data_IF_752585429471
#
_entry.id   IF_752585429471
#
_cell.length_a   1.000
_cell.length_b   1.000
_cell.length_c   1.000
_cell.angle_alpha   90.00
_cell.angle_beta   90.00
_cell.angle_gamma   90.00
#
_symmetry.space_group_name_H-M   'P 1'
#
loop_
_entity.id
_entity.type
_entity.pdbx_description
1 polymer ?
#
# COMPACT_ATOMS: atom_id res chain seq x y z
N UNK A 1 -6.32 1.55 -13.71
CA UNK A 1 -6.61 0.32 -12.83
C UNK A 1 -5.37 -0.10 -12.03
N UNK A 2 -5.61 -0.36 -10.88
CA UNK A 2 -5.23 -0.83 -9.90
C UNK A 2 -5.38 -2.36 -9.60
N UNK A 3 -4.99 -3.08 -9.80
CA UNK A 3 -5.07 -4.66 -8.92
C UNK A 3 -4.46 -4.36 -7.68
N UNK A 4 -4.88 -5.43 -6.66
CA UNK A 4 -4.33 -5.65 -5.05
C UNK A 4 -4.73 -7.21 -5.18
N UNK A 5 -3.77 -8.00 -5.09
CA UNK A 5 -3.92 -9.23 -4.80
C UNK A 5 -3.23 -9.98 -3.35
N UNK A 6 -4.64 -10.21 -2.11
CA UNK A 6 -3.69 -10.65 -1.03
C UNK A 6 -3.63 -11.99 -0.44
N UNK A 7 -2.04 -12.23 0.10
CA UNK A 7 -1.92 -14.03 0.70
C UNK A 7 -2.99 -13.65 1.53
N UNK A 8 -2.45 -15.27 2.13
CA UNK A 8 -3.50 -15.63 3.57
C UNK A 8 -3.25 -14.63 4.78
N UNK A 9 -3.71 -14.49 5.60
CA UNK A 9 -4.00 -13.79 6.77
C UNK A 9 -3.11 -12.63 6.85
N UNK A 10 -3.56 -11.51 5.29
CA UNK A 10 -3.25 -10.42 5.30
C UNK A 10 -4.15 -9.61 6.07
N UNK A 11 -3.74 -8.48 6.23
CA UNK A 11 -4.90 -7.31 6.78
C UNK A 11 -3.75 -6.00 5.86
N UNK A 12 -5.07 -5.19 5.80
CA UNK A 12 -4.19 -3.90 5.08
C UNK A 12 -5.34 -2.86 5.52
N UNK A 13 -5.50 -1.21 5.62
CA UNK A 13 -6.28 -0.50 5.35
C UNK A 13 -6.35 -0.04 3.89
N UNK A 14 -7.20 0.67 3.59
CA UNK A 14 -7.14 1.41 2.65
C UNK A 14 -7.65 3.08 2.99
N UNK A 15 -6.51 3.81 3.28
CA UNK A 15 -6.57 5.57 3.83
C UNK A 15 -7.50 6.13 3.13
N UNK A 16 -7.02 5.98 1.67
CA UNK A 16 -7.21 7.04 0.38
C UNK A 16 -7.22 6.54 -0.79
N UNK A 17 -8.21 6.84 -1.33
CA UNK A 17 -8.23 7.00 -3.14
C UNK A 17 -9.11 7.26 -3.56
N UNK A 18 -8.77 8.77 -4.01
CA UNK A 18 -9.22 8.94 -4.92
C UNK A 18 -8.70 9.33 -6.28
N UNK A 19 -9.87 9.87 -7.28
CA UNK A 19 -9.40 9.56 -8.73
C UNK A 19 -10.33 9.97 -9.34
N UNK A 20 -10.10 10.68 -9.69
CA UNK A 20 -10.76 12.39 -10.89
C UNK A 20 -9.85 12.15 -12.46
N UNK A 21 -11.41 11.56 -13.55
CA UNK A 21 -11.03 11.07 -14.58
C UNK A 21 -10.68 13.21 -15.38
N UNK A 22 -11.40 13.97 -15.11
CA UNK A 22 -11.49 15.05 -15.18
C UNK A 22 -10.21 16.05 -14.91
N UNK A 23 -10.10 15.70 -14.06
CA UNK A 23 -8.40 16.05 -13.40
C UNK A 23 -6.97 15.30 -13.67
N UNK A 24 -7.23 14.00 -14.85
CA UNK A 24 -6.00 12.86 -14.60
C UNK A 24 -5.45 12.84 -13.19
N UNK A 25 -6.30 12.69 -11.97
CA UNK A 25 -5.56 13.03 -10.57
C UNK A 25 -6.50 11.51 -10.20
N UNK A 26 -4.85 10.60 -9.29
CA UNK A 26 -4.88 9.55 -8.70
C UNK A 26 -4.35 9.62 -7.47
N UNK A 27 -4.97 9.26 -6.73
CA UNK A 27 -4.49 9.60 -5.34
C UNK A 27 -4.85 8.37 -4.42
N UNK A 28 -4.03 7.20 -4.05
CA UNK A 28 -3.81 6.17 -3.47
C UNK A 28 -2.65 6.07 -2.19
N UNK A 29 -3.25 5.69 -1.07
CA UNK A 29 -2.51 5.48 0.21
C UNK A 29 -3.11 4.25 1.00
N UNK A 30 -2.40 3.06 0.94
CA UNK A 30 -2.49 1.77 1.60
C UNK A 30 -1.77 1.53 2.48
N UNK A 31 -2.16 1.02 3.67
CA UNK A 31 -1.23 0.50 4.59
C UNK A 31 -1.53 -1.09 4.55
N UNK A 32 -0.07 -1.35 5.01
CA UNK A 32 -0.12 -3.00 5.03
C UNK A 32 0.16 -3.29 6.45
N UNK A 33 -0.54 -4.07 7.04
CA UNK A 33 -0.01 -4.20 8.52
C UNK A 33 0.40 -5.70 9.01
N UNK A 34 -0.12 -6.89 7.97
CA UNK A 34 0.64 -7.79 8.19
C UNK A 34 0.21 -8.74 6.57
N UNK A 35 1.31 -9.84 6.67
CA UNK A 35 0.71 -10.67 5.76
C UNK A 35 1.95 -10.58 4.30
N UNK A 36 0.92 -10.83 3.03
CA UNK A 36 1.37 -10.70 1.85
C UNK A 36 0.85 -9.59 0.74
N UNK A 37 1.04 -8.64 0.07
CA UNK A 37 0.42 -8.45 -0.96
C UNK A 37 0.71 -7.94 -1.95
N UNK A 38 0.41 -8.49 -3.36
CA UNK A 38 0.49 -7.93 -4.16
C UNK A 38 -0.06 -6.72 -5.41
N UNK A 39 0.84 -5.44 -5.27
CA UNK A 39 0.08 -4.63 -5.95
C UNK A 39 0.41 -4.56 -7.63
N UNK A 40 -0.03 -4.33 -7.87
CA UNK A 40 -0.27 -4.11 -9.65
C UNK A 40 -0.89 -2.36 -10.09
N UNK A 41 -0.06 -1.70 -10.04
CA UNK A 41 -0.38 -0.53 -10.78
C UNK A 41 0.13 0.30 -11.39
N UNK A 42 -1.10 0.44 -12.43
CA UNK A 42 -0.94 0.84 -13.68
C UNK A 42 0.05 2.17 -13.84
N UNK A 43 0.64 2.55 -15.14
CA UNK A 43 1.13 3.85 -15.10
C UNK A 43 0.80 5.21 -14.60
N UNK A 44 0.67 6.05 -14.07
CA UNK A 44 0.05 7.18 -13.80
C UNK A 44 0.62 8.13 -14.41
N UNK A 45 0.00 8.65 -15.78
CA UNK A 45 0.57 9.84 -16.32
C UNK A 45 0.63 11.01 -16.01
N UNK A 46 -0.20 11.49 -14.74
CA UNK A 46 -0.23 12.86 -14.65
C UNK A 46 0.75 13.09 -12.86
N UNK A 47 1.90 14.07 -13.18
CA UNK A 47 2.56 14.42 -12.12
C UNK A 47 1.85 15.10 -10.98
N UNK A 48 0.52 14.82 -10.88
CA UNK A 48 0.08 15.00 -9.74
C UNK A 48 -0.32 13.66 -9.07
N UNK A 49 0.10 12.37 -9.41
CA UNK A 49 -0.75 11.35 -9.53
C UNK A 49 0.31 10.48 -8.14
N UNK A 50 0.27 10.18 -7.02
CA UNK A 50 0.96 9.73 -5.82
C UNK A 50 0.29 8.29 -5.73
N UNK A 51 0.63 7.26 -5.70
CA UNK A 51 0.52 6.18 -5.00
C UNK A 51 1.35 5.59 -3.60
N UNK A 52 0.96 5.13 -2.60
CA UNK A 52 1.81 5.20 -1.27
C UNK A 52 1.68 4.17 -0.66
N UNK A 53 2.33 3.26 -0.23
CA UNK A 53 1.73 2.03 0.75
C UNK A 53 3.01 2.18 1.62
N UNK A 54 2.39 1.91 2.89
CA UNK A 54 2.64 2.31 4.22
C UNK A 54 2.48 0.59 4.69
N UNK A 55 3.94 0.45 5.71
CA UNK A 55 4.01 -0.23 6.68
C UNK A 55 4.38 -0.11 7.79
N UNK A 56 4.46 -1.08 9.04
CA UNK A 56 4.99 -0.56 10.34
C UNK A 56 6.70 -0.39 9.65
N UNK A 57 7.06 -0.74 9.09
CA UNK A 57 8.74 0.08 8.81
C UNK A 57 8.87 0.63 7.75
N UNK A 58 8.08 0.74 6.73
CA UNK A 58 8.34 1.33 5.43
C UNK A 58 7.23 2.29 4.77
N UNK A 59 7.93 3.23 4.05
CA UNK A 59 6.69 3.49 3.36
C UNK A 59 7.52 3.61 1.72
N UNK A 60 6.47 3.34 1.09
CA UNK A 60 7.16 2.75 -0.30
C UNK A 60 6.24 3.23 -1.77
N UNK A 61 7.19 4.48 -1.93
CA UNK A 61 6.24 5.38 -3.24
C UNK A 61 6.09 4.56 -4.50
N UNK A 62 4.97 4.38 -5.20
CA UNK A 62 5.00 3.79 -6.52
C UNK A 62 4.33 4.59 -7.68
N UNK A 63 5.22 4.21 -8.80
CA UNK A 63 4.75 4.62 -10.16
C UNK A 63 4.85 3.80 -11.54
N UNK A 64 3.39 3.11 -11.56
CA UNK A 64 3.52 1.97 -12.36
C UNK A 64 4.52 1.32 -12.75
N UNK A 65 4.11 0.20 -10.97
CA UNK A 65 4.66 -0.76 -11.25
C UNK A 65 4.38 -2.22 -10.53
N UNK A 66 4.19 -3.41 -10.91
CA UNK A 66 4.17 -4.67 -9.91
C UNK A 66 5.21 -5.02 -9.06
N UNK A 67 4.89 -5.16 -7.89
CA UNK A 67 5.79 -5.74 -7.19
C UNK A 67 4.68 -6.09 -5.49
N UNK A 68 5.64 -6.83 -4.90
CA UNK A 68 4.85 -7.30 -3.78
C UNK A 68 5.64 -6.75 -2.08
N UNK A 69 4.88 -6.86 -1.30
CA UNK A 69 5.04 -6.39 -0.03
C UNK A 69 4.33 -7.93 1.26
N UNK A 70 6.09 -8.01 1.57
CA UNK A 70 5.48 -8.75 3.33
C UNK A 70 5.89 -8.77 4.12
N UNK A 71 5.46 -8.21 4.98
CA UNK A 71 5.36 -7.73 6.19
C UNK A 71 5.14 -9.28 6.78
N UNK A 72 6.53 -9.61 7.90
CA UNK A 72 7.03 -10.95 8.41
C UNK A 72 6.49 -11.04 9.70
N UNK A 73 7.01 -8.83 10.30
CA UNK A 73 6.46 -8.87 11.47
C UNK A 73 6.58 -7.36 11.53
N UNK A 74 6.04 -7.24 12.84
CA UNK A 74 5.40 -5.33 12.64
C UNK A 74 7.32 -4.97 12.51
N UNK A 75 8.18 -5.39 12.62
CA UNK A 75 10.04 -4.92 13.18
C UNK A 75 10.47 -5.14 11.58
N UNK A 76 9.75 -6.09 10.80
CA UNK A 76 10.28 -6.70 9.35
C UNK A 76 9.44 -6.15 8.29
N UNK A 77 9.63 -5.89 7.27
CA UNK A 77 8.83 -6.26 5.95
C UNK A 77 9.64 -5.61 4.81
N UNK A 78 9.68 -7.23 3.91
CA UNK A 78 10.39 -7.49 2.87
C UNK A 78 9.79 -6.38 1.21
N UNK A 79 9.73 -6.09 0.46
CA UNK A 79 10.03 -5.50 -0.33
C UNK A 79 10.31 -6.25 -1.97
N UNK A 80 9.50 -6.64 -2.80
CA UNK A 80 10.44 -7.08 -3.92
C UNK A 80 9.61 -6.85 -5.08
N UNK A 81 10.33 -6.39 -5.94
CA UNK A 81 9.70 -5.41 -7.17
C UNK A 81 10.02 -6.45 -8.47
N UNK A 82 8.67 -6.72 -9.34
CA UNK A 82 8.72 -7.39 -10.52
C UNK A 82 9.04 -6.89 -11.65
N UNK A 83 8.15 -5.66 -11.66
CA UNK A 83 7.98 -4.63 -13.06
C UNK A 83 8.30 -3.45 -12.57
N UNK A 84 8.94 -2.40 -13.75
CA UNK A 84 8.96 -0.87 -12.68
C UNK A 84 10.31 -0.50 -11.56
N UNK A 85 9.77 0.32 -10.73
CA UNK A 85 10.87 0.90 -9.86
C UNK A 85 9.86 1.67 -8.73
N UNK A 86 10.14 1.16 -7.38
CA UNK A 86 9.83 1.74 -6.32
C UNK A 86 11.00 2.25 -5.60
N UNK A 87 10.31 3.38 -5.13
CA UNK A 87 10.98 4.28 -4.00
C UNK A 87 10.74 3.93 -2.56
N UNK A 88 11.52 3.10 -1.82
CA UNK A 88 11.66 2.63 -0.49
C UNK A 88 11.87 3.27 0.61
N UNK A 89 11.72 3.84 1.95
CA UNK A 89 11.74 4.71 2.70
C UNK A 89 11.57 3.96 3.92
N UNK A 90 12.41 4.07 5.05
CA UNK A 90 11.99 4.38 6.05
C UNK A 90 10.86 4.96 6.67
N UNK A 91 9.79 4.13 7.18
CA UNK A 91 8.43 5.46 7.87
C UNK A 91 8.80 6.48 8.89
N UNK A 92 10.15 6.11 10.06
CA UNK A 92 10.66 7.16 10.59
C UNK A 92 11.45 8.40 9.73
N UNK A 93 10.80 9.62 9.73
CA UNK A 93 11.51 10.85 8.87
C UNK A 93 13.59 10.54 9.78
N UNK A 94 13.11 9.95 10.54
CA UNK A 94 14.33 10.41 11.63
C UNK A 94 15.31 9.07 11.14
N UNK A 95 15.08 8.40 10.31
CA UNK A 95 15.98 7.33 9.59
C UNK A 95 16.11 7.93 8.05
N UNK A 96 17.59 8.38 7.88
CA UNK A 96 17.99 8.95 6.58
C UNK A 96 18.32 7.73 5.56
N UNK A 97 17.48 7.81 4.17
CA UNK A 97 17.97 6.56 3.37
C UNK A 97 16.94 6.75 2.37
N UNK A 98 16.97 6.88 1.11
CA UNK A 98 15.96 6.04 0.23
C UNK A 98 16.37 5.27 -0.89
N UNK A 99 16.17 4.31 -0.73
CA UNK A 99 16.10 3.21 -1.97
C UNK A 99 15.54 3.29 -3.06
N UNK A 100 15.90 3.14 -4.15
CA UNK A 100 14.94 2.97 -5.50
C UNK A 100 15.08 1.40 -5.91
N UNK A 101 14.55 0.38 -5.70
CA UNK A 101 14.49 -0.97 -5.75
C UNK A 101 13.81 -1.26 -7.27
N UNK A 102 14.92 -1.70 -8.43
CA UNK A 102 14.44 -1.78 -9.35
C UNK A 102 13.71 -3.79 -9.92
N UNK A 103 13.38 -3.80 -10.95
CA UNK A 103 12.65 -5.21 -11.22
C UNK A 103 14.00 -6.43 -11.02
N UNK A 104 13.26 -7.30 -10.59
CA UNK A 104 13.87 -8.90 -9.83
C UNK A 104 14.70 -8.04 -8.64
N UNK A 105 14.73 -7.06 -7.70
CA UNK A 105 15.58 -6.72 -6.92
C UNK A 105 14.06 -6.89 -5.33
N UNK A 106 14.95 -7.14 -4.00
CA UNK A 106 14.24 -7.59 -3.17
C UNK A 106 15.41 -6.64 -2.47
N UNK A 107 14.25 -5.67 -1.36
CA UNK A 107 14.85 -5.03 0.22
C UNK A 107 14.62 -5.30 1.41
N UNK A 108 14.99 -5.35 2.16
CA UNK A 108 14.29 -5.50 3.64
C UNK A 108 14.72 -4.26 4.49
N UNK A 109 13.40 -4.18 4.99
CA UNK A 109 13.25 -2.98 6.11
C UNK A 109 13.15 -2.79 7.18
N UNK A 110 14.21 -3.17 8.22
CA UNK A 110 14.22 -3.35 9.92
C UNK A 110 13.16 -2.14 10.22
N UNK A 111 12.48 -2.27 11.50
CA UNK A 111 12.28 -1.16 12.67
C UNK A 111 13.76 0.20 12.79
N UNK A 112 13.25 1.28 12.35
CA UNK A 112 14.03 2.11 12.54
C UNK A 112 15.71 2.05 11.66
N UNK A 113 15.71 1.21 10.64
CA UNK A 113 17.02 0.48 10.27
C UNK A 113 16.79 1.25 8.66
N UNK A 114 17.28 1.87 7.75
CA UNK A 114 17.24 2.27 6.21
C UNK A 114 16.80 0.98 5.68
N UNK A 115 16.42 0.71 4.59
CA UNK A 115 16.67 -0.06 3.52
C UNK A 115 17.99 -0.79 3.08
N UNK A 116 17.85 -2.40 3.66
CA UNK A 116 19.31 -3.14 3.49
C UNK A 116 19.33 -3.15 1.95
N UNK A 117 20.90 -3.44 1.39
CA UNK A 117 20.94 -3.79 -0.32
C UNK A 117 20.35 -4.07 -0.93
N UNK A 118 20.09 -3.69 -2.05
CA UNK A 118 19.10 -4.56 -3.00
C UNK A 118 19.37 -5.69 -3.42
N UNK A 119 18.89 -6.79 -2.76
CA UNK A 119 18.98 -8.31 -3.35
C UNK A 119 18.40 -9.07 -4.60
N UNK A 120 19.43 -9.61 -5.27
CA UNK A 120 18.65 -10.33 -6.63
C UNK A 120 18.04 -11.19 -6.39
N UNK A 121 16.43 -11.15 -7.14
CA UNK A 121 15.30 -12.46 -6.61
C UNK A 121 15.72 -13.22 -7.30
N UNK A 122 16.32 -14.48 -7.61
CA UNK A 122 15.45 -15.87 -9.09
C UNK A 122 14.46 -15.96 -9.21
N UNK A 123 14.64 -16.12 -10.24
CA UNK A 123 13.26 -16.52 -11.12
C UNK A 123 12.31 -17.72 -10.37
N UNK A 124 13.06 -18.57 -9.62
CA UNK A 124 12.22 -19.45 -8.95
C UNK A 124 11.44 -18.92 -7.55
N UNK A 125 11.79 -18.13 -6.90
CA UNK A 125 11.86 -17.58 -5.84
C UNK A 125 10.63 -16.49 -6.40
N UNK A 126 10.72 -15.63 -7.41
CA UNK A 126 9.86 -14.89 -7.81
C UNK A 126 8.35 -15.58 -8.22
N UNK A 127 8.39 -16.85 -8.89
CA UNK A 127 7.63 -17.31 -8.91
C UNK A 127 7.08 -18.29 -8.11
N UNK A 128 7.45 -18.35 -6.82
CA UNK A 128 7.02 -18.64 -5.35
C UNK A 128 6.42 -18.18 -4.68
N UNK A 129 7.14 -16.55 -4.79
CA UNK A 129 6.39 -15.50 -4.23
C UNK A 129 5.05 -14.83 -5.46
N UNK A 130 4.97 -14.98 -6.27
CA UNK A 130 3.69 -15.00 -6.88
C UNK A 130 2.43 -15.85 -6.76
N UNK A 131 2.69 -17.54 -6.60
CA UNK A 131 2.21 -18.39 -6.21
C UNK A 131 1.29 -18.30 -5.14
N UNK A 132 1.95 -17.37 -4.06
CA UNK A 132 1.40 -16.93 -2.75
C UNK A 132 0.05 -15.84 -2.91
N UNK A 133 0.28 -15.62 -3.97
CA UNK A 133 -0.48 -14.45 -4.46
C UNK A 133 -1.85 -14.70 -5.25
N UNK A 134 -1.92 -15.69 -6.27
CA UNK A 134 -2.40 -15.97 -7.27
C UNK A 134 -3.83 -16.25 -6.11
N UNK A 135 -4.86 -15.30 -6.96
CA UNK A 135 -5.98 -15.74 -7.25
C UNK A 135 -6.40 -17.05 -8.08
N UNK A 136 -6.40 -18.15 -7.52
CA UNK A 136 -7.31 -19.28 -8.36
C UNK A 136 -8.91 -18.67 -9.44
N UNK A 137 -8.52 -18.15 -10.33
CA UNK A 137 -9.32 -18.57 -11.35
C UNK A 137 -10.01 -19.63 -11.11
N UNK A 138 -10.54 -19.48 -10.04
CA UNK A 138 -12.08 -20.89 -10.00
C UNK A 138 -12.40 -20.71 -11.75
N UNK A 139 -12.45 -21.87 -11.82
CA UNK A 139 -13.42 -21.97 -13.62
C UNK A 139 -14.64 -21.13 -12.99
N UNK A 140 -15.32 -20.41 -13.87
CA UNK A 140 -16.71 -19.66 -13.44
C UNK A 140 -17.34 -21.13 -14.19
N UNK A 141 -17.93 -21.97 -13.59
CA UNK A 141 -18.72 -22.88 -13.94
C UNK A 141 -19.93 -21.97 -14.93
N UNK A 142 -20.53 -21.79 -15.82
CA UNK A 142 -21.59 -21.13 -16.35
C UNK A 142 -22.79 -21.21 -15.78
N UNK A 143 -22.87 -20.48 -14.70
CA UNK A 143 -24.42 -20.99 -14.06
C UNK A 143 -25.37 -21.30 -14.92
N UNK A 144 -26.29 -22.40 -14.73
CA UNK A 144 -27.00 -23.38 -15.24
C UNK A 144 -27.74 -22.08 -15.95
N UNK A 145 -28.05 -21.53 -17.11
CA UNK A 145 -29.04 -21.40 -17.68
C UNK A 145 -30.11 -21.09 -16.94
N UNK A 146 -31.16 -20.17 -16.29
CA UNK A 146 -32.32 -19.91 -15.69
C UNK A 146 -33.34 -20.66 -16.63
N UNK A 147 -33.33 -21.95 -16.36
CA UNK A 147 -34.43 -22.72 -16.98
C UNK A 147 -35.90 -22.10 -16.39
N UNK A 148 -36.59 -21.49 -17.65
CA UNK A 148 -37.96 -20.83 -18.16
C UNK A 148 -38.77 -21.55 -16.68
N UNK A 149 -39.59 -20.28 -16.27
CA UNK A 149 -40.35 -20.83 -15.12
C UNK A 149 -41.96 -21.64 -15.62
N UNK A 150 -41.88 -22.58 -15.44
CA UNK A 150 -42.94 -23.54 -15.75
C UNK A 150 -44.03 -22.83 -14.59
N UNK A 151 -44.96 -22.26 -15.32
CA UNK A 151 -46.15 -21.71 -14.89
C UNK A 151 -47.51 -23.00 -14.69
N UNK A 152 -47.11 -22.65 -13.06
CA UNK A 152 -48.62 -23.44 -12.37
C UNK A 152 -49.50 -24.59 -12.89
N UNK A 153 -49.59 -25.37 -11.85
CA UNK A 153 -50.63 -26.15 -11.22
C UNK A 153 -50.68 -26.72 -9.96
N UNK A 154 -51.33 -26.28 -9.12
CA UNK A 154 -51.59 -27.42 -7.76
C UNK A 154 -51.03 -28.79 -7.46
N UNK A 155 -51.12 -28.06 -5.94
CA UNK A 155 -52.05 -29.41 -4.89
C UNK A 155 -50.63 -29.99 -4.06
N UNK A 156 -50.59 -29.77 -2.74
CA UNK A 156 -50.63 -30.56 -1.29
C UNK A 156 -49.76 -29.84 -0.39
N UNK A 157 -50.53 -29.91 0.96
CA UNK A 157 -50.36 -29.21 2.08
C UNK A 157 -48.94 -29.47 2.68
N UNK A 158 -48.67 -28.12 3.38
CA UNK A 158 -47.13 -27.96 4.17
C UNK A 158 -47.80 -29.07 5.64
N UNK A 159 -46.58 -29.41 6.15
CA UNK A 159 -47.32 -29.48 7.88
C UNK A 159 -46.33 -28.75 8.32
N UNK A 160 -47.15 -28.33 9.42
CA UNK A 160 -46.54 -27.30 10.33
C UNK A 160 -45.34 -27.64 11.33
N UNK A 161 -44.25 -26.90 11.32
CA UNK A 161 -43.34 -27.03 12.82
C UNK A 161 -43.51 -25.81 13.21
N UNK A 162 -43.40 -26.27 14.01
CA UNK A 162 -44.40 -25.10 15.34
C UNK A 162 -42.49 -24.27 16.20
N UNK A 163 -43.30 -23.36 16.97
CA UNK A 163 -42.33 -22.39 17.10
C UNK A 163 -40.76 -22.81 17.88
N UNK A 164 -39.89 -21.65 17.18
CA UNK A 164 -39.42 -20.61 18.45
C UNK A 164 -38.05 -20.83 18.78
N UNK A 165 -37.72 -20.10 17.41
CA UNK A 165 -36.39 -19.04 18.50
C UNK A 165 -36.22 -17.95 17.72
N UNK A 166 -36.23 -16.94 18.78
CA UNK A 166 -36.63 -15.40 18.66
C UNK A 166 -34.95 -14.79 18.66
N UNK A 167 -35.28 -14.26 17.18
CA UNK A 167 -33.53 -13.07 17.17
C UNK A 167 -33.64 -12.23 17.81
N UNK A 168 -32.60 -12.11 18.33
CA UNK A 168 -32.58 -10.47 19.42
C UNK A 168 -32.02 -9.33 18.36
N UNK A 169 -32.97 -7.91 19.11
CA UNK A 169 -33.44 -7.24 18.13
C UNK A 169 -31.52 -6.45 17.96
N UNK A 170 -31.76 -6.20 16.94
CA UNK A 170 -30.75 -4.99 16.18
C UNK A 170 -30.23 -4.00 17.06
N UNK A 171 -30.31 -3.65 18.00
CA UNK A 171 -29.75 -2.04 18.76
C UNK A 171 -28.57 -1.38 17.94
N UNK A 172 -29.86 0.04 17.49
CA UNK A 172 -28.85 0.85 16.79
C UNK A 172 -27.97 1.92 17.54
N UNK A 173 -26.89 1.94 17.45
CA UNK A 173 -25.78 3.37 18.26
C UNK A 173 -26.45 4.37 17.54
N UNK A 174 -26.37 5.67 18.09
CA UNK A 174 -26.78 6.70 17.72
C UNK A 174 -26.13 7.67 17.12
N UNK A 175 -25.78 8.39 16.04
CA UNK A 175 -24.69 9.33 15.15
C UNK A 175 -24.21 9.97 16.57
N UNK A 176 -22.82 10.22 17.34
CA UNK A 176 -22.42 11.45 17.48
C UNK A 176 -21.68 12.52 16.85
N UNK A 177 -22.87 14.14 16.61
CA UNK A 177 -22.87 15.15 16.65
C UNK A 177 -21.16 15.17 16.18
N UNK A 178 -21.13 15.80 14.81
CA UNK A 178 -19.88 16.54 14.66
C UNK A 178 -19.67 17.88 15.25
N UNK A 179 -18.34 18.08 15.72
CA UNK A 179 -18.41 19.34 16.40
C UNK A 179 -17.14 20.23 15.05
N UNK A 180 -17.28 20.77 14.60
CA UNK A 180 -16.44 21.85 13.63
C UNK A 180 -15.27 21.83 14.73
N UNK A 181 -14.23 22.90 14.13
CA UNK A 181 -13.89 23.63 13.08
C UNK A 181 -12.39 23.34 12.50
N UNK A 182 -12.36 23.36 11.77
CA UNK A 182 -10.88 23.35 10.97
C UNK A 182 -9.82 24.84 11.35
N UNK A 183 -8.53 24.90 11.57
CA UNK A 183 -7.61 26.13 11.20
C UNK A 183 -7.46 25.93 9.85
N UNK A 184 -7.50 27.02 8.87
CA UNK A 184 -7.55 26.97 7.29
C UNK A 184 -5.82 27.25 7.50
N UNK A 185 -5.23 27.74 6.47
CA UNK A 185 -3.86 27.85 6.04
C UNK A 185 -3.37 29.06 6.30
N UNK A 186 -2.64 29.36 6.25
CA UNK A 186 -2.04 30.95 6.00
C UNK A 186 -0.28 30.91 5.95
N UNK A 187 0.66 30.51 5.16
CA UNK A 187 1.40 31.04 4.19
C UNK A 187 2.29 32.03 4.98
N UNK A 188 3.75 31.81 4.68
CA UNK A 188 5.13 32.72 4.42
C UNK A 188 5.97 31.89 3.91
N UNK A 189 6.55 32.02 2.81
CA UNK A 189 7.64 31.75 2.17
C UNK A 189 8.61 32.63 2.85
N UNK A 190 9.89 32.25 3.70
CA UNK A 190 11.02 32.55 4.02
C UNK A 190 11.79 31.87 2.80
N UNK A 191 12.41 32.95 2.15
CA UNK A 191 13.45 32.66 1.48
C UNK A 191 15.12 32.92 1.88
N UNK A 192 15.39 31.40 2.30
CA UNK A 192 17.11 31.55 3.06
C UNK A 192 18.08 32.36 1.64
N UNK A 193 18.28 33.29 1.89
CA UNK A 193 19.80 33.88 1.18
C UNK A 193 20.26 32.64 0.99
N UNK A 194 21.44 32.74 0.01
CA UNK A 194 22.23 32.10 -0.62
C UNK A 194 23.63 31.49 1.13
N UNK A 195 24.28 30.50 0.43
CA UNK A 195 25.46 30.28 1.20
C UNK A 195 26.52 30.82 1.49
N UNK A 196 26.79 31.82 2.93
CA UNK A 196 27.87 32.17 3.05
C UNK A 196 28.90 31.70 3.53
N UNK A 197 30.80 31.48 2.53
CA UNK A 197 31.66 31.08 2.90
C UNK A 197 32.20 31.11 3.77
N UNK A 198 32.32 30.10 5.14
CA UNK A 198 33.34 29.65 6.01
C UNK A 198 34.55 30.21 6.11
N UNK A 199 34.80 31.03 6.65
CA UNK A 199 36.14 31.41 7.05
C UNK A 199 37.14 30.39 6.91
N UNK A 200 38.24 30.53 5.75
CA UNK A 200 39.27 29.52 5.80
C UNK A 200 40.31 30.16 7.44
N UNK A 201 40.44 29.29 7.71
CA UNK A 201 41.42 29.26 9.38
C UNK A 201 42.74 29.08 8.73
N UNK A 202 43.54 30.56 9.16
CA UNK A 202 44.84 30.93 8.78
C UNK A 202 46.05 29.74 9.22
N UNK A 203 46.71 29.71 7.83
CA UNK A 203 47.74 28.62 7.81
C UNK A 203 48.40 29.18 8.98
N UNK A 204 48.93 27.98 9.60
CA UNK A 204 50.47 27.87 10.26
C UNK A 204 51.44 28.75 9.62
N UNK A 205 52.80 29.51 10.85
CA UNK A 205 53.87 30.27 10.44
C UNK A 205 54.66 28.83 9.86
N UNK A 206 55.21 29.66 8.61
CA UNK A 206 56.16 28.59 8.03
C UNK A 206 57.46 28.58 9.47
N UNK A 207 58.26 27.41 9.27
CA UNK A 207 59.69 27.21 10.02
C UNK A 207 60.62 28.21 9.34
N UNK A 208 61.32 28.40 10.28
CA UNK A 208 62.47 29.29 9.73
C UNK A 208 63.23 28.95 8.76
N UNK A 209 64.17 29.33 7.92
CA UNK A 209 64.80 29.00 7.13
C UNK A 209 66.59 28.92 7.88
N UNK A 210 66.71 27.74 7.68
CA UNK A 210 68.21 27.81 8.57
C UNK A 210 69.10 26.99 7.40
#
# INVERSE_FOLDING_TARGET
ETTLNLGPQTTISLDKFIYSAARNHREGKVNVFMGKVRFQVRRLFSPQSNFEVSTPTTVAGVKGTSFLVWVLSAELTRVIVMQGEVAVRNISPAVPGELRLRKNFSTEVGLNRPPSEPELVDRDSLLNLQQDTIVLKSKEEPLPAVGVLPKSTEGLPLPEIEAGIELPPKELLPPEIFKETPPNPQVIIIKQPAEEKKPKLPEPPKPPNS
#
